data_IF_672473186026
#
_entry.id   IF_672473186026
#
_cell.length_a   1.000
_cell.length_b   1.000
_cell.length_c   1.000
_cell.angle_alpha   90.00
_cell.angle_beta   90.00
_cell.angle_gamma   90.00
#
_symmetry.space_group_name_H-M   'P 1'
#
loop_
_entity.id
_entity.type
_entity.pdbx_description
1 polymer ?
#
# COMPACT_ATOMS: atom_id res chain seq x y z
N UNK A 1 16.30 8.84 0.04
CA UNK A 1 16.38 8.74 -1.31
C UNK A 1 16.77 6.65 -1.90
N UNK A 2 16.01 6.08 -1.13
CA UNK A 2 16.29 4.78 -1.87
C UNK A 2 15.02 4.39 -2.00
N UNK A 3 14.04 4.65 -1.00
CA UNK A 3 12.34 4.03 -1.23
C UNK A 3 12.38 4.43 -3.01
N UNK A 4 11.79 5.43 -3.64
CA UNK A 4 11.91 6.11 -4.85
C UNK A 4 12.20 4.92 -6.03
N UNK A 5 13.93 4.28 -5.82
CA UNK A 5 14.31 3.77 -6.32
C UNK A 5 14.54 2.10 -6.46
N UNK A 6 13.78 1.50 -5.35
CA UNK A 6 13.46 -0.03 -4.56
C UNK A 6 11.94 0.21 -5.53
N UNK A 7 11.01 0.64 -5.04
CA UNK A 7 9.60 0.87 -5.92
C UNK A 7 9.47 1.17 -7.23
N UNK A 8 10.64 1.50 -7.60
CA UNK A 8 11.17 1.64 -9.43
C UNK A 8 11.75 0.22 -9.98
N UNK A 9 12.06 -0.01 -9.11
CA UNK A 9 13.21 -1.39 -9.93
C UNK A 9 12.01 -2.60 -9.22
N UNK A 10 11.12 -2.57 -8.14
CA UNK A 10 10.30 -3.92 -7.56
C UNK A 10 8.81 -3.39 -8.93
N UNK A 11 8.75 -2.16 -9.15
CA UNK A 11 7.90 -2.24 -9.97
C UNK A 11 8.10 -2.16 -11.82
N UNK A 12 9.17 -2.52 -11.90
CA UNK A 12 9.29 -2.35 -13.42
C UNK A 12 9.17 -3.18 -14.45
N UNK A 13 8.94 -4.61 -13.45
CA UNK A 13 8.29 -5.36 -14.95
C UNK A 13 6.80 -4.99 -14.68
N UNK A 14 6.28 -4.34 -14.24
CA UNK A 14 4.86 -4.15 -14.01
C UNK A 14 4.64 -2.85 -14.73
N UNK A 15 5.35 -2.15 -14.57
CA UNK A 15 5.28 -0.67 -15.56
C UNK A 15 6.11 -0.85 -17.23
N UNK A 16 6.51 -2.10 -17.38
CA UNK A 16 7.53 -2.26 -18.59
C UNK A 16 6.16 -2.98 -19.13
N UNK A 17 5.60 -3.99 -18.93
CA UNK A 17 4.50 -4.39 -19.38
C UNK A 17 3.42 -3.58 -19.43
N UNK A 18 2.65 -2.25 -18.94
CA UNK A 18 2.14 -1.44 -19.22
C UNK A 18 2.52 -0.38 -20.66
N UNK A 19 3.62 0.01 -20.35
CA UNK A 19 4.13 0.69 -21.11
C UNK A 19 4.12 -0.03 -23.02
N UNK A 20 4.36 -1.29 -22.79
CA UNK A 20 4.56 -2.18 -23.92
C UNK A 20 2.84 -2.39 -24.55
N UNK A 21 2.08 -2.11 -23.45
CA UNK A 21 0.32 -2.50 -24.11
C UNK A 21 0.39 -1.01 -24.31
N UNK A 22 0.47 -0.01 -23.95
CA UNK A 22 0.65 1.53 -24.53
C UNK A 22 1.02 1.69 -26.16
N UNK A 23 2.39 0.96 -26.05
CA UNK A 23 3.00 1.04 -27.19
C UNK A 23 1.82 0.38 -28.55
N UNK A 24 1.57 -0.47 -28.15
CA UNK A 24 0.92 -2.08 -29.31
C UNK A 24 -0.87 -0.42 -29.24
N UNK A 25 -1.38 0.02 -27.99
CA UNK A 25 -2.37 0.62 -28.27
C UNK A 25 -2.19 1.77 -29.45
N UNK A 26 -0.93 2.95 -29.00
CA UNK A 26 -0.52 3.77 -30.15
C UNK A 26 -0.10 3.51 -31.55
N UNK A 27 0.27 2.58 -31.48
CA UNK A 27 0.64 1.80 -33.06
C UNK A 27 -0.95 1.52 -34.03
N UNK A 28 -1.75 0.71 -33.20
CA UNK A 28 -3.11 0.61 -33.62
C UNK A 28 -4.08 1.76 -33.92
N UNK A 29 -4.04 2.54 -33.15
CA UNK A 29 -4.65 3.96 -33.56
C UNK A 29 -3.96 5.14 -34.61
N UNK A 30 -2.74 4.87 -34.41
CA UNK A 30 -2.25 5.12 -35.80
C UNK A 30 -2.31 4.93 -36.92
N UNK A 31 -2.90 3.41 -36.87
CA UNK A 31 -2.97 2.96 -38.36
C UNK A 31 -4.36 3.02 -38.77
N UNK A 32 -5.32 3.25 -37.58
CA UNK A 32 -6.96 3.97 -38.08
C UNK A 32 -6.86 5.31 -38.26
N UNK A 33 -6.56 5.85 -37.53
CA UNK A 33 -6.16 7.50 -37.85
C UNK A 33 -5.73 7.62 -39.31
N UNK A 34 -4.20 6.59 -39.70
CA UNK A 34 -4.03 6.69 -40.52
C UNK A 34 -4.66 6.57 -41.97
N UNK A 35 -5.30 5.24 -42.02
CA UNK A 35 -6.71 4.70 -43.13
C UNK A 35 -7.50 5.66 -43.17
N UNK A 36 -7.87 6.53 -42.08
CA UNK A 36 -8.92 7.16 -42.24
C UNK A 36 -8.98 8.78 -42.73
N UNK A 37 -7.38 9.11 -42.55
CA UNK A 37 -6.93 10.48 -43.11
C UNK A 37 -6.11 10.78 -43.83
N UNK A 38 -5.47 9.27 -44.30
CA UNK A 38 -4.18 9.89 -45.78
C UNK A 38 -4.61 10.42 -46.75
N UNK A 39 -5.83 10.22 -47.17
CA UNK A 39 -6.57 10.93 -48.73
C UNK A 39 -6.39 12.23 -48.33
N UNK A 40 -7.03 12.59 -46.93
CA UNK A 40 -7.81 14.10 -46.64
C UNK A 40 -6.13 15.10 -46.17
N UNK A 41 -5.41 14.16 -45.53
CA UNK A 41 -3.95 14.97 -45.34
C UNK A 41 -2.94 14.30 -45.64
N UNK A 42 -2.61 14.13 -46.63
CA UNK A 42 -1.13 13.60 -46.50
C UNK A 42 0.21 13.78 -45.92
N UNK A 43 -0.04 15.23 -46.19
CA UNK A 43 1.41 15.80 -45.60
C UNK A 43 1.22 15.71 -44.14
N UNK A 44 -0.05 15.38 -43.17
CA UNK A 44 0.12 15.11 -41.71
C UNK A 44 0.12 13.46 -41.35
N UNK A 45 -0.79 13.12 -42.26
CA UNK A 45 -1.29 11.20 -41.78
C UNK A 45 -0.31 10.74 -43.19
N UNK A 46 0.79 10.98 -43.53
CA UNK A 46 1.51 10.54 -44.58
C UNK A 46 1.85 9.07 -44.20
N UNK A 47 2.22 8.72 -43.50
CA UNK A 47 2.58 7.40 -42.47
C UNK A 47 1.67 7.14 -41.30
N UNK A 48 2.21 5.71 -41.07
CA UNK A 48 1.53 5.32 -39.41
C UNK A 48 3.13 6.05 -38.91
N UNK A 49 4.15 6.47 -38.92
CA UNK A 49 4.53 7.31 -37.32
C UNK A 49 4.64 8.53 -37.49
N UNK A 50 4.12 9.14 -38.62
CA UNK A 50 3.35 10.50 -39.07
C UNK A 50 2.24 10.45 -38.10
N UNK A 51 1.31 9.76 -37.95
CA UNK A 51 0.33 9.21 -37.52
C UNK A 51 0.17 9.21 -35.68
N UNK A 52 1.06 8.56 -35.49
CA UNK A 52 2.28 8.46 -34.26
C UNK A 52 2.38 9.48 -33.25
N UNK A 53 2.61 10.30 -33.99
CA UNK A 53 3.15 11.84 -33.20
C UNK A 53 1.83 12.17 -33.01
N UNK A 54 0.70 12.54 -33.41
CA UNK A 54 -0.89 12.97 -33.23
C UNK A 54 -1.38 11.86 -32.18
N UNK A 55 -1.31 10.49 -32.64
CA UNK A 55 -2.09 9.14 -31.55
C UNK A 55 -1.23 9.98 -30.21
N UNK A 56 0.38 9.65 -30.10
CA UNK A 56 0.80 10.07 -28.71
C UNK A 56 0.13 11.22 -27.98
N UNK A 57 0.20 12.34 -28.54
CA UNK A 57 -0.20 13.94 -28.21
C UNK A 57 -1.64 13.83 -27.48
N UNK A 58 -2.25 12.85 -28.40
CA UNK A 58 -3.93 12.90 -27.84
C UNK A 58 -4.05 12.05 -26.67
N UNK A 59 -3.47 10.83 -26.66
CA UNK A 59 -3.71 9.76 -26.01
C UNK A 59 -3.02 10.36 -24.59
N UNK A 60 -2.22 10.53 -24.36
CA UNK A 60 -1.74 11.53 -23.17
C UNK A 60 -2.33 12.72 -23.09
N UNK A 61 -3.24 13.06 -23.79
CA UNK A 61 -4.33 14.41 -23.41
C UNK A 61 -3.18 15.72 -23.13
N UNK A 62 -2.31 16.00 -23.81
CA UNK A 62 -1.58 17.09 -24.35
C UNK A 62 -2.20 18.25 -25.46
N UNK A 63 -2.57 17.25 -26.53
CA UNK A 63 -3.30 17.95 -27.37
C UNK A 63 -2.70 19.52 -27.81
N UNK A 64 -1.77 19.09 -28.37
CA UNK A 64 -1.73 20.99 -29.19
C UNK A 64 -2.13 21.35 -30.33
N UNK A 65 -2.74 20.70 -31.47
CA UNK A 65 -3.65 21.06 -32.32
C UNK A 65 -2.99 21.35 -33.42
N UNK A 66 -1.73 21.11 -33.76
CA UNK A 66 -1.09 21.04 -34.89
C UNK A 66 -1.75 20.41 -35.66
N UNK A 67 -1.80 19.57 -35.62
CA UNK A 67 -2.69 18.76 -36.27
C UNK A 67 -3.92 17.99 -35.53
N UNK A 68 -4.71 17.87 -36.90
CA UNK A 68 -6.29 16.83 -36.08
C UNK A 68 -6.76 16.21 -37.69
N UNK A 69 -7.36 14.85 -36.78
CA UNK A 69 -8.64 14.56 -38.10
C UNK A 69 -9.56 15.13 -38.81
N UNK A 70 -9.85 15.67 -39.65
CA UNK A 70 -11.06 16.19 -40.53
C UNK A 70 -12.02 15.24 -41.18
N UNK A 71 -11.74 13.80 -41.55
CA UNK A 71 -12.98 12.83 -41.55
C UNK A 71 -13.52 13.03 -40.39
N UNK A 72 -14.94 12.54 -41.43
CA UNK A 72 -15.94 12.30 -40.36
C UNK A 72 -15.50 11.32 -39.40
N UNK A 73 -14.68 9.88 -39.98
CA UNK A 73 -14.10 8.74 -39.46
C UNK A 73 -13.23 8.74 -38.82
N UNK A 74 -12.33 10.02 -39.13
CA UNK A 74 -11.15 10.14 -38.12
C UNK A 74 -11.46 10.93 -36.81
N UNK A 75 -12.82 12.10 -36.90
CA UNK A 75 -12.97 12.22 -35.52
C UNK A 75 -13.81 11.52 -34.93
N UNK A 76 -14.80 10.69 -35.18
CA UNK A 76 -15.26 9.18 -34.45
C UNK A 76 -14.41 8.38 -33.69
N UNK A 77 -13.19 8.23 -34.53
CA UNK A 77 -11.73 7.26 -33.93
C UNK A 77 -11.09 8.31 -32.74
N UNK A 78 -11.02 9.16 -33.26
CA UNK A 78 -10.25 10.48 -32.42
C UNK A 78 -10.90 10.68 -31.12
N UNK A 79 -11.96 10.80 -31.23
CA UNK A 79 -13.20 10.69 -29.73
C UNK A 79 -13.05 9.60 -29.33
N UNK A 80 -12.69 8.18 -29.72
CA UNK A 80 -12.79 7.11 -28.76
C UNK A 80 -11.19 7.11 -28.43
N UNK A 81 -10.32 7.35 -29.37
CA UNK A 81 -8.88 7.26 -28.60
C UNK A 81 -8.24 8.42 -27.50
N UNK A 82 -9.17 9.42 -27.42
CA UNK A 82 -9.19 10.55 -26.18
C UNK A 82 -9.68 9.65 -25.42
N UNK A 83 -10.70 9.21 -25.25
CA UNK A 83 -11.70 8.46 -24.15
C UNK A 83 -10.57 7.40 -23.67
N UNK A 84 -9.77 6.29 -24.39
CA UNK A 84 -8.97 5.53 -24.10
C UNK A 84 -7.77 6.01 -23.31
N UNK A 85 -7.33 7.58 -23.84
CA UNK A 85 -5.92 7.86 -23.72
C UNK A 85 -6.16 8.48 -21.96
N UNK A 86 -7.28 8.93 -21.69
CA UNK A 86 -7.32 9.09 -20.42
C UNK A 86 -7.37 8.03 -19.15
N UNK A 87 -8.08 6.37 -19.69
CA UNK A 87 -7.78 5.22 -18.58
C UNK A 87 -6.26 4.89 -18.94
N UNK A 88 -5.70 5.00 -19.88
CA UNK A 88 -4.55 4.93 -20.11
C UNK A 88 -3.21 5.64 -19.10
N UNK A 89 -3.25 6.95 -19.13
CA UNK A 89 -2.77 7.59 -18.07
C UNK A 89 -2.79 7.29 -16.43
N UNK A 90 -4.14 6.36 -15.91
CA UNK A 90 -4.09 5.86 -14.83
C UNK A 90 -3.52 4.81 -14.71
N UNK A 91 -3.25 3.90 -15.16
CA UNK A 91 -2.40 2.99 -15.22
C UNK A 91 -1.30 3.38 -14.77
N UNK A 92 -0.22 3.84 -15.40
CA UNK A 92 1.09 4.22 -14.43
C UNK A 92 0.85 5.02 -13.00
N UNK A 93 0.10 5.64 -12.96
CA UNK A 93 -0.52 6.24 -11.58
C UNK A 93 -0.88 5.23 -10.85
N UNK A 94 -1.67 4.51 -11.32
CA UNK A 94 -2.48 3.38 -10.06
C UNK A 94 -1.03 2.34 -9.73
N UNK A 95 -0.21 1.80 -10.55
CA UNK A 95 0.56 0.91 -10.25
C UNK A 95 1.53 1.55 -9.47
N UNK A 96 2.27 2.80 -9.48
CA UNK A 96 2.76 3.66 -8.71
C UNK A 96 2.39 3.29 -7.45
N UNK A 97 1.08 3.93 -7.56
CA UNK A 97 0.17 3.94 -5.54
C UNK A 97 0.26 2.79 -5.33
N UNK A 98 -0.04 1.41 -5.90
CA UNK A 98 0.21 -0.01 -5.30
C UNK A 98 1.51 0.02 -4.84
N UNK A 99 2.10 0.06 -5.68
CA UNK A 99 3.66 -0.02 -5.40
C UNK A 99 4.31 0.45 -4.09
N UNK A 100 3.76 2.26 -3.66
CA UNK A 100 4.11 2.83 -2.65
C UNK A 100 3.15 2.46 -1.73
N UNK A 101 2.01 1.97 -1.76
CA UNK A 101 1.17 1.21 -0.79
C UNK A 101 1.49 -0.16 -0.10
N UNK A 102 2.41 -0.78 -1.04
CA UNK A 102 2.75 -2.10 -1.22
C UNK A 102 4.08 -1.25 0.46
N UNK A 103 4.91 -0.83 -0.48
CA UNK A 103 6.01 -1.03 0.21
C UNK A 103 6.12 -0.22 1.43
N UNK A 104 4.60 0.55 1.79
CA UNK A 104 4.72 1.27 3.41
C UNK A 104 4.10 0.17 4.14
N UNK A 105 3.20 -0.68 3.57
CA UNK A 105 2.50 -2.23 4.33
C UNK A 105 3.74 -3.01 4.26
N UNK A 106 4.49 -2.88 3.72
CA UNK A 106 6.10 -3.91 4.49
C UNK A 106 6.50 -3.78 5.51
N UNK A 107 6.59 -2.08 5.46
CA UNK A 107 7.47 -1.75 6.81
C UNK A 107 6.42 -1.74 8.08
N UNK A 108 5.54 -1.36 7.95
CA UNK A 108 4.53 -1.75 8.78
C UNK A 108 5.03 -2.91 9.36
N UNK A 109 4.22 -4.42 8.68
CA UNK A 109 4.44 -5.16 9.05
C UNK A 109 5.43 -5.71 9.97
N UNK A 110 6.78 -5.23 9.44
CA UNK A 110 8.06 -5.52 9.79
C UNK A 110 8.08 -5.14 11.47
N UNK A 111 7.34 -3.97 11.34
CA UNK A 111 7.24 -3.05 13.12
C UNK A 111 6.13 -3.78 13.81
N UNK A 112 5.14 -4.64 12.94
CA UNK A 112 3.94 -5.46 13.80
C UNK A 112 4.68 -6.73 14.39
N UNK A 113 5.67 -7.40 14.01
CA UNK A 113 6.37 -7.98 14.29
C UNK A 113 7.10 -7.87 15.23
N UNK A 114 7.99 -6.78 15.34
CA UNK A 114 8.87 -6.35 16.40
C UNK A 114 8.19 -6.19 17.72
N UNK A 115 7.06 -5.36 17.29
CA UNK A 115 6.32 -4.95 18.66
C UNK A 115 5.60 -6.20 18.86
N UNK A 116 5.22 -7.44 17.94
CA UNK A 116 4.52 -8.91 19.05
C UNK A 116 5.57 -9.58 19.51
N UNK A 117 6.71 -9.22 18.97
CA UNK A 117 7.69 -10.24 19.91
C UNK A 117 8.38 -9.85 21.08
N UNK A 118 8.16 -7.96 21.18
CA UNK A 118 8.34 -7.44 22.14
C UNK A 118 7.60 -7.20 23.45
N UNK A 119 6.28 -7.85 23.08
CA UNK A 119 5.21 -7.78 23.79
C UNK A 119 4.79 -9.32 24.27
N UNK A 120 5.39 -10.36 24.06
CA UNK A 120 5.74 -11.72 24.43
C UNK A 120 5.49 -12.17 25.76
N UNK A 121 6.48 -11.53 26.04
CA UNK A 121 6.23 -12.12 27.70
C UNK A 121 5.16 -10.84 28.88
N UNK A 122 4.51 -10.09 28.11
CA UNK A 122 3.41 -9.17 28.48
C UNK A 122 4.27 -7.64 28.77
N UNK A 123 5.40 -7.91 29.22
CA UNK A 123 6.28 -5.92 29.74
C UNK A 123 6.68 -5.60 28.33
N UNK A 124 7.19 -4.51 28.59
CA UNK A 124 8.35 -3.78 27.41
C UNK A 124 9.63 -3.51 28.47
N UNK A 125 10.62 -4.11 28.27
CA UNK A 125 12.16 -3.37 28.65
C UNK A 125 12.33 -2.41 28.06
N UNK A 126 12.98 -1.29 29.27
CA UNK A 126 13.86 -0.31 28.61
C UNK A 126 14.86 -0.59 27.38
N UNK A 127 15.16 -2.09 27.09
CA UNK A 127 15.95 -1.76 26.34
C UNK A 127 15.41 -2.31 24.89
N UNK A 128 14.17 -3.22 25.06
CA UNK A 128 12.55 -3.23 23.73
C UNK A 128 12.19 -2.22 23.42
N UNK A 129 11.71 -1.02 24.57
CA UNK A 129 11.98 0.77 23.93
C UNK A 129 12.65 1.52 23.29
N UNK A 130 14.00 1.16 23.38
CA UNK A 130 14.67 1.59 22.48
C UNK A 130 15.25 1.01 21.41
N UNK A 131 14.99 -0.09 21.13
CA UNK A 131 15.05 -0.78 20.11
C UNK A 131 13.92 -0.79 19.12
N UNK A 132 12.57 -0.46 19.41
CA UNK A 132 11.30 -0.28 18.86
C UNK A 132 11.12 1.07 18.34
N UNK A 133 12.38 2.20 19.46
CA UNK A 133 11.93 3.54 18.74
C UNK A 133 13.28 3.74 17.73
N UNK A 134 14.55 2.43 17.61
CA UNK A 134 15.15 2.40 16.79
C UNK A 134 14.69 2.12 15.03
N UNK A 135 14.04 0.80 15.25
CA UNK A 135 13.47 0.08 14.11
C UNK A 135 12.39 1.30 13.69
N UNK A 136 11.21 2.02 14.66
CA UNK A 136 10.58 2.67 13.83
C UNK A 136 11.27 3.92 13.13
N UNK A 137 12.40 4.20 13.70
CA UNK A 137 13.43 5.56 13.10
C UNK A 137 13.50 5.21 11.50
N UNK A 138 14.31 3.87 11.67
CA UNK A 138 15.32 2.87 10.39
C UNK A 138 13.75 2.96 8.89
N UNK A 139 12.87 2.64 9.60
CA UNK A 139 11.38 2.10 8.91
C UNK A 139 10.71 3.31 8.50
N UNK A 140 10.88 4.01 8.85
CA UNK A 140 10.34 5.95 8.92
C UNK A 140 9.10 5.55 8.78
N UNK A 141 8.88 4.64 9.93
CA UNK A 141 7.41 5.13 10.53
C UNK A 141 6.96 6.17 11.12
N UNK A 142 5.71 6.61 11.49
CA UNK A 142 5.28 7.87 12.39
C UNK A 142 5.20 7.97 13.71
N UNK A 143 5.18 8.31 14.42
CA UNK A 143 5.00 8.21 15.73
C UNK A 143 3.51 7.58 16.34
N UNK A 144 3.04 8.19 15.59
CA UNK A 144 0.97 8.10 15.33
C UNK A 144 1.01 6.97 15.17
N UNK A 145 1.67 6.26 14.16
CA UNK A 145 1.38 4.81 13.08
C UNK A 145 2.19 3.62 14.79
N UNK A 146 3.40 4.38 15.02
CA UNK A 146 3.63 3.41 15.91
C UNK A 146 2.88 3.18 17.18
N UNK A 147 2.46 4.29 18.24
CA UNK A 147 1.31 3.97 19.12
C UNK A 147 0.37 3.20 19.00
N UNK A 148 -0.10 3.28 17.52
CA UNK A 148 -1.33 2.70 17.07
C UNK A 148 -0.98 1.22 16.83
N UNK A 149 0.08 0.62 16.10
CA UNK A 149 0.64 -0.56 16.03
C UNK A 149 1.17 -1.46 17.92
N UNK A 150 1.60 -0.85 18.61
CA UNK A 150 1.57 -0.59 20.16
C UNK A 150 0.54 -0.84 21.13
N UNK A 151 -0.54 -0.16 20.88
CA UNK A 151 -1.68 -0.67 21.38
C UNK A 151 -2.76 -1.33 20.82
N UNK A 152 -2.24 -1.78 19.41
CA UNK A 152 -3.17 -3.11 19.03
C UNK A 152 -2.46 -4.49 19.24
N UNK A 153 -1.03 -4.21 19.82
CA UNK A 153 -0.52 -5.40 20.03
C UNK A 153 -0.61 -5.48 21.59
N UNK A 154 -0.77 -4.61 22.48
CA UNK A 154 -1.08 -4.55 23.59
C UNK A 154 -2.79 -5.41 24.07
N UNK A 155 -3.53 -4.89 23.50
CA UNK A 155 -5.00 -5.52 23.00
C UNK A 155 -4.75 -6.81 22.66
N UNK A 156 -4.09 -7.39 21.54
CA UNK A 156 -3.77 -8.96 21.42
C UNK A 156 -3.68 -9.44 22.56
N UNK A 157 -2.26 -8.99 23.35
CA UNK A 157 -1.49 -9.58 24.01
C UNK A 157 -2.62 -9.94 25.34
N UNK A 158 -3.81 -9.39 25.71
CA UNK A 158 -4.45 -9.33 26.83
C UNK A 158 -3.71 -8.24 28.06
N UNK A 159 -2.55 -7.82 27.58
CA UNK A 159 -2.26 -7.06 29.02
C UNK A 159 -3.05 -5.41 29.06
N UNK A 160 -3.28 -5.56 30.21
CA UNK A 160 -3.85 -4.38 30.49
C UNK A 160 -2.71 -3.12 31.11
N UNK A 161 -2.91 -1.80 30.26
CA UNK A 161 -1.98 -0.77 30.81
C UNK A 161 -3.10 -0.15 32.17
N UNK A 162 -2.73 -0.71 33.20
CA UNK A 162 -2.76 -0.04 34.38
C UNK A 162 -1.74 1.07 34.55
N UNK A 163 -2.58 2.27 35.39
CA UNK A 163 -1.39 3.50 35.89
C UNK A 163 -1.45 3.04 37.43
N UNK A 164 0.01 2.85 37.90
CA UNK A 164 0.14 2.99 39.49
C UNK A 164 -0.45 3.99 40.27
N UNK A 165 -1.67 3.87 41.37
CA UNK A 165 -1.85 4.63 41.79
C UNK A 165 -1.08 5.32 42.90
N UNK A 166 0.21 4.94 42.71
CA UNK A 166 1.02 5.33 43.93
C UNK A 166 1.94 6.55 43.29
N UNK A 167 2.73 6.51 42.09
CA UNK A 167 3.83 7.34 41.15
C UNK A 167 3.73 7.36 40.03
N UNK A 168 1.92 6.95 39.31
CA UNK A 168 1.63 7.52 38.13
C UNK A 168 2.51 6.65 36.59
N UNK A 169 3.51 6.13 37.05
CA UNK A 169 3.94 5.02 35.55
C UNK A 169 3.05 3.79 35.58
N UNK A 170 3.39 3.81 34.42
CA UNK A 170 2.05 2.81 33.43
C UNK A 170 2.80 1.24 34.23
N UNK A 171 1.73 1.04 34.40
CA UNK A 171 1.75 -0.57 35.04
C UNK A 171 0.92 -1.77 34.04
N UNK A 172 2.26 -2.94 33.27
CA UNK A 172 1.77 -4.12 32.56
C UNK A 172 1.32 -4.78 33.53
N UNK A 173 -0.10 -5.22 33.58
CA UNK A 173 -0.64 -6.14 34.11
C UNK A 173 -1.08 -7.49 33.40
N UNK A 174 -0.80 -8.46 32.86
CA UNK A 174 -1.33 -9.22 32.22
C UNK A 174 -2.31 -10.50 32.81
N UNK A 175 -3.30 -10.34 31.94
CA UNK A 175 -4.63 -10.91 31.96
C UNK A 175 -4.65 -12.54 32.93
N UNK A 176 -3.93 -13.03 33.89
CA UNK A 176 -3.88 -14.05 34.70
C UNK A 176 -5.72 -14.49 34.66
N UNK A 177 -5.89 -15.79 33.38
CA UNK A 177 -7.21 -16.19 33.50
C UNK A 177 -7.12 -17.02 34.84
N UNK A 178 -8.65 -16.53 35.82
CA UNK A 178 -9.38 -17.21 36.88
C UNK A 178 -8.36 -18.90 37.31
N UNK A 179 -7.88 -18.67 37.99
CA UNK A 179 -7.31 -19.67 38.98
C UNK A 179 -6.60 -19.43 40.18
N UNK A 180 -7.52 -18.77 40.87
CA UNK A 180 -7.81 -18.49 42.05
C UNK A 180 -9.05 -19.21 42.32
N UNK A 181 -8.90 -20.15 42.66
CA UNK A 181 -9.99 -21.17 43.41
C UNK A 181 -9.50 -22.77 43.66
N UNK A 182 -8.41 -22.43 44.49
CA UNK A 182 -7.96 -24.01 45.40
C UNK A 182 -6.80 -23.30 46.37
N UNK A 183 -7.57 -22.21 47.40
CA UNK A 183 -6.82 -23.07 49.30
C UNK A 183 -7.34 -22.37 50.17
N UNK A 184 -7.80 -23.41 51.68
CA UNK A 184 -8.59 -22.86 52.73
C UNK A 184 -9.45 -22.50 53.17
N UNK A 185 -10.63 -23.68 53.89
CA UNK A 185 -10.47 -23.74 55.27
C UNK A 185 -10.58 -24.98 55.70
N UNK A 186 -10.02 -25.54 56.10
CA UNK A 186 -9.70 -25.71 57.96
C UNK A 186 -10.90 -26.41 58.70
N UNK A 187 -10.71 -27.68 59.47
CA UNK A 187 -11.17 -28.00 60.44
C UNK A 187 -11.93 -28.98 60.67
N UNK A 188 -10.92 -30.06 61.23
CA UNK A 188 -11.61 -31.46 61.69
C UNK A 188 -11.86 -30.83 63.04
N UNK A 189 -12.88 -31.38 64.11
CA UNK A 189 -12.89 -32.69 65.42
C UNK A 189 -13.79 -33.72 64.80
N UNK A 190 -13.35 -35.03 65.44
CA UNK A 190 -14.32 -36.03 65.20
C UNK A 190 -15.35 -36.37 66.33
N UNK A 191 -16.20 -36.55 66.85
CA UNK A 191 -16.20 -37.65 67.15
C UNK A 191 -17.36 -38.92 66.99
N UNK A 192 -16.71 -40.26 67.50
CA UNK A 192 -17.35 -41.34 68.62
C UNK A 192 -18.77 -41.97 67.33
N UNK A 193 -18.52 -43.16 67.18
CA UNK A 193 -19.07 -43.96 68.14
C UNK A 193 -19.53 -45.95 67.31
N UNK A 194 -18.84 -46.52 68.80
CA UNK A 194 -19.16 -48.25 68.09
C UNK A 194 -20.18 -48.77 67.68
N UNK A 195 -20.28 -50.35 67.88
CA UNK A 195 -19.53 -50.97 68.26
C UNK A 195 -18.67 -52.51 66.88
#
# INVERSE_FOLDING_TARGET
MSLLLEVLKDEVKSIGAALFVLMLLIVLAASFTYLAEHQAQPQAFGSIPAAMWWTVITMTTVGYGDVVPVTVLGKFFGATIGIMGVGMVALPAGLLASGFSGALRRRRIEYEELVQDALEDGQIEDHEEEALEASRAELGISAEEAELILGAGLRKSGVRIGVCPHCQKSLYTRRQSDRSGERRDSDEPAPDTTP
#
